data_IF_648506398394
#
_entry.id   IF_648506398394
#
_cell.length_a   1.000
_cell.length_b   1.000
_cell.length_c   1.000
_cell.angle_alpha   90.00
_cell.angle_beta   90.00
_cell.angle_gamma   90.00
#
_symmetry.space_group_name_H-M   'P 1'
#
loop_
_entity.id
_entity.type
_entity.pdbx_description
1 polymer ?
#
# COMPACT_ATOMS: atom_id res chain seq x y z
N UNK A 1 10.89 20.33 -45.64
CA UNK A 1 12.16 20.68 -45.07
C UNK A 1 10.76 20.20 -43.80
N UNK A 2 10.01 19.19 -44.10
CA UNK A 2 9.04 18.39 -43.53
C UNK A 2 9.48 16.96 -42.55
N UNK A 3 10.24 16.30 -43.29
CA UNK A 3 10.27 15.30 -42.83
C UNK A 3 11.63 15.04 -41.68
N UNK A 4 12.28 15.53 -41.56
CA UNK A 4 13.07 15.82 -40.74
C UNK A 4 12.63 16.17 -39.09
N UNK A 5 11.69 17.52 -39.07
CA UNK A 5 10.87 18.10 -38.09
C UNK A 5 9.82 17.17 -37.89
N UNK A 6 9.17 16.11 -38.67
CA UNK A 6 8.36 14.81 -38.04
C UNK A 6 9.18 13.59 -37.44
N UNK A 7 10.24 13.43 -37.57
CA UNK A 7 11.28 12.59 -37.52
C UNK A 7 11.54 13.24 -35.69
N UNK A 8 12.18 14.25 -35.99
CA UNK A 8 12.16 14.83 -34.11
C UNK A 8 11.31 14.69 -33.25
N UNK A 9 10.48 15.07 -33.76
CA UNK A 9 8.86 15.48 -33.08
C UNK A 9 8.40 13.64 -32.20
N UNK A 10 8.94 12.43 -33.27
CA UNK A 10 8.25 11.34 -32.65
C UNK A 10 9.61 11.00 -31.39
N UNK A 11 10.87 11.65 -32.08
CA UNK A 11 12.15 11.36 -30.91
C UNK A 11 11.67 11.89 -29.62
N UNK A 12 11.15 13.30 -29.37
CA UNK A 12 10.91 13.96 -28.49
C UNK A 12 9.94 13.36 -27.26
N UNK A 13 8.82 13.26 -28.22
CA UNK A 13 7.84 12.20 -27.57
C UNK A 13 8.52 11.12 -26.85
N UNK A 14 9.09 10.09 -27.52
CA UNK A 14 9.42 8.85 -26.82
C UNK A 14 10.20 8.79 -25.83
N UNK A 15 11.06 9.83 -26.38
CA UNK A 15 12.08 10.11 -24.68
C UNK A 15 11.34 10.65 -23.81
N UNK A 16 10.15 12.13 -24.18
CA UNK A 16 9.58 12.05 -22.62
C UNK A 16 8.57 11.02 -21.99
N UNK A 17 7.90 10.05 -23.05
CA UNK A 17 7.25 8.72 -22.46
C UNK A 17 8.09 8.03 -21.75
N UNK A 18 9.83 7.98 -21.98
CA UNK A 18 10.34 7.32 -21.27
C UNK A 18 10.86 7.63 -19.97
N UNK A 19 11.25 8.90 -19.95
CA UNK A 19 11.68 9.89 -18.19
C UNK A 19 10.30 9.88 -17.71
N UNK A 20 9.00 10.01 -18.20
CA UNK A 20 7.76 10.14 -17.38
C UNK A 20 7.97 8.31 -16.93
N UNK A 21 7.98 7.43 -17.71
CA UNK A 21 7.76 6.18 -17.17
C UNK A 21 8.87 5.64 -16.12
N UNK A 22 10.00 6.19 -16.62
CA UNK A 22 10.91 6.14 -15.18
C UNK A 22 11.04 6.84 -13.80
N UNK A 23 10.56 8.21 -14.18
CA UNK A 23 9.70 8.95 -12.81
C UNK A 23 8.79 8.11 -12.07
N UNK A 24 7.55 8.04 -13.19
CA UNK A 24 6.54 7.08 -12.63
C UNK A 24 6.62 5.57 -12.36
N UNK A 25 7.98 4.45 -12.34
CA UNK A 25 8.71 3.88 -11.98
C UNK A 25 9.48 3.84 -10.72
N UNK A 26 10.18 4.70 -10.20
CA UNK A 26 10.48 5.71 -8.84
C UNK A 26 9.68 5.76 -7.90
N UNK A 27 8.64 6.86 -8.58
CA UNK A 27 7.44 7.18 -7.48
C UNK A 27 6.64 6.01 -6.88
N UNK A 28 5.95 4.80 -8.03
CA UNK A 28 5.40 3.65 -7.65
C UNK A 28 5.97 2.36 -7.25
N UNK A 29 7.90 2.24 -7.21
CA UNK A 29 8.63 1.02 -6.82
C UNK A 29 8.54 0.74 -5.56
N UNK A 30 7.60 1.98 -4.38
CA UNK A 30 6.79 1.66 -3.15
C UNK A 30 5.89 0.43 -3.22
N UNK A 31 5.42 0.46 -4.60
CA UNK A 31 3.62 -0.10 -4.99
C UNK A 31 3.87 -1.52 -5.49
N UNK A 32 4.76 -2.43 -5.10
CA UNK A 32 4.46 -3.86 -5.98
C UNK A 32 3.11 -3.81 -6.10
N UNK A 33 2.90 -4.15 -7.23
CA UNK A 33 1.73 -4.75 -7.67
C UNK A 33 2.13 -6.43 -8.15
N UNK A 34 1.41 -7.27 -7.65
CA UNK A 34 1.19 -8.45 -7.97
C UNK A 34 -0.02 -9.13 -7.62
N UNK A 35 -0.47 -9.35 -8.44
CA UNK A 35 -1.73 -10.58 -8.70
C UNK A 35 -1.74 -11.24 -7.60
N UNK A 36 -3.04 -11.13 -6.81
CA UNK A 36 -4.32 -12.04 -6.94
C UNK A 36 -3.85 -13.37 -5.37
N UNK A 37 -3.09 -13.41 -4.68
CA UNK A 37 -3.19 -14.24 -3.52
C UNK A 37 -2.65 -12.96 -1.96
N UNK A 38 -4.19 -13.56 -1.41
CA UNK A 38 -3.50 -12.85 0.31
C UNK A 38 -2.81 -13.48 0.88
N UNK A 39 -1.30 -12.37 0.86
CA UNK A 39 0.04 -13.06 1.03
C UNK A 39 -0.44 -12.89 2.95
N UNK A 40 -0.76 -14.24 3.59
CA UNK A 40 -0.88 -14.45 5.38
C UNK A 40 0.08 -14.25 5.65
N UNK A 41 1.31 -14.30 4.75
CA UNK A 41 3.01 -14.04 5.66
C UNK A 41 3.28 -12.85 5.51
N UNK A 42 3.23 -12.01 4.55
CA UNK A 42 3.17 -10.45 4.55
C UNK A 42 2.66 -9.67 5.83
N UNK A 43 3.15 -8.48 6.11
CA UNK A 43 2.40 -7.62 6.83
C UNK A 43 3.00 -6.27 6.80
N UNK A 44 1.93 -5.51 6.85
CA UNK A 44 2.19 -3.67 6.27
C UNK A 44 1.93 -2.89 7.76
N UNK A 45 2.78 -1.98 7.74
CA UNK A 45 2.28 -0.53 8.19
C UNK A 45 1.94 0.48 7.60
N UNK A 46 1.14 1.44 8.15
CA UNK A 46 1.33 2.67 7.42
C UNK A 46 1.25 3.88 8.52
N UNK A 47 2.17 4.82 8.07
CA UNK A 47 2.44 5.64 8.99
C UNK A 47 1.17 6.93 9.16
N UNK A 48 0.47 6.91 9.76
CA UNK A 48 -0.86 8.04 9.28
C UNK A 48 -0.23 9.81 9.90
N UNK A 49 1.50 9.73 10.13
CA UNK A 49 1.77 11.55 10.04
C UNK A 49 1.40 12.24 8.62
N UNK A 50 0.50 12.91 8.36
CA UNK A 50 0.42 13.87 7.69
C UNK A 50 1.56 14.12 6.35
N UNK A 51 2.60 14.22 6.75
CA UNK A 51 3.80 14.74 6.00
C UNK A 51 4.91 13.27 5.30
N UNK A 52 4.39 12.37 6.35
CA UNK A 52 5.10 10.73 6.13
C UNK A 52 4.46 9.79 4.95
N UNK A 53 3.27 9.54 5.53
CA UNK A 53 2.10 8.62 5.00
C UNK A 53 3.05 7.63 4.27
N UNK A 54 3.81 7.07 4.57
CA UNK A 54 4.61 5.83 4.34
C UNK A 54 4.25 4.40 5.03
N UNK A 55 4.23 3.30 3.66
CA UNK A 55 4.05 2.19 3.89
C UNK A 55 5.35 1.36 4.17
N UNK A 56 5.15 0.22 5.27
CA UNK A 56 5.94 -0.08 5.15
C UNK A 56 5.67 -1.95 5.09
N UNK A 57 6.43 -2.75 3.91
CA UNK A 57 6.58 -4.46 4.17
C UNK A 57 6.98 -5.07 4.87
N UNK A 58 6.59 -5.75 5.54
CA UNK A 58 7.53 -6.81 6.70
C UNK A 58 6.71 -8.04 5.91
N UNK A 59 8.10 -9.05 6.11
CA UNK A 59 7.52 -10.64 6.44
C UNK A 59 7.06 -10.86 8.15
N UNK A 60 6.92 -12.14 8.11
CA UNK A 60 6.04 -12.04 9.27
C UNK A 60 6.50 -12.20 10.24
N UNK A 61 7.95 -13.43 10.02
CA UNK A 61 9.42 -12.82 11.21
C UNK A 61 9.30 -11.70 11.71
N UNK A 62 10.04 -10.83 10.60
CA UNK A 62 10.27 -9.23 10.87
C UNK A 62 9.28 -8.46 11.25
N UNK A 63 7.93 -8.81 11.35
CA UNK A 63 7.15 -7.83 11.89
C UNK A 63 6.77 -8.33 13.37
N UNK A 64 7.22 -9.39 13.95
CA UNK A 64 7.20 -10.15 15.21
C UNK A 64 8.78 -9.86 16.00
N UNK A 65 9.83 -9.79 15.23
CA UNK A 65 10.83 -9.31 15.74
C UNK A 65 10.24 -7.19 16.38
N UNK A 66 9.82 -6.74 14.75
CA UNK A 66 9.71 -5.83 15.24
C UNK A 66 9.19 -4.97 16.52
N UNK A 67 8.19 -5.73 16.51
CA UNK A 67 7.04 -6.11 17.35
C UNK A 67 7.58 -5.96 19.09
N UNK A 68 8.11 -6.71 19.47
CA UNK A 68 9.07 -7.35 20.11
C UNK A 68 9.89 -5.80 20.86
N UNK A 69 11.18 -5.68 19.80
CA UNK A 69 11.86 -4.69 19.91
C UNK A 69 11.16 -2.78 20.12
N UNK A 70 9.56 -2.98 19.71
CA UNK A 70 8.89 -1.86 20.11
C UNK A 70 8.24 -2.13 21.55
N UNK A 71 8.42 -3.31 21.94
CA UNK A 71 7.76 -3.14 22.91
C UNK A 71 6.13 -3.59 23.11
N UNK A 72 5.97 -3.57 22.22
CA UNK A 72 4.40 -4.10 22.19
C UNK A 72 3.93 -5.12 21.75
N UNK A 73 2.24 -5.82 22.66
CA UNK A 73 2.19 -7.03 22.67
C UNK A 73 1.35 -7.21 21.21
N UNK A 74 1.88 -8.52 20.45
CA UNK A 74 1.12 -8.76 19.42
C UNK A 74 -0.21 -8.92 19.25
N UNK A 75 -0.88 -9.22 20.37
CA UNK A 75 -2.63 -9.08 20.53
C UNK A 75 -3.28 -7.60 20.58
N UNK A 76 -2.71 -6.57 20.90
CA UNK A 76 -2.85 -5.20 20.46
C UNK A 76 -2.18 -4.36 19.83
N UNK A 77 -1.39 -5.14 18.30
CA UNK A 77 -0.71 -4.38 17.75
C UNK A 77 -1.66 -3.57 16.53
N UNK A 78 -2.76 -4.30 16.99
CA UNK A 78 -4.12 -4.04 15.54
C UNK A 78 -4.53 -2.26 15.70
N UNK A 79 -4.31 -2.16 17.06
CA UNK A 79 -4.51 -0.42 17.47
C UNK A 79 -3.19 0.50 18.67
N UNK A 80 -2.25 -0.49 18.55
CA UNK A 80 -1.32 0.05 19.29
C UNK A 80 -0.48 1.43 18.21
N UNK A 81 0.23 2.55 18.07
CA UNK A 81 0.81 3.11 17.26
C UNK A 81 2.58 2.37 17.86
N UNK A 82 2.87 2.37 16.55
CA UNK A 82 4.06 1.84 16.05
C UNK A 82 5.12 2.97 15.78
N UNK A 83 6.58 2.87 15.92
CA UNK A 83 7.89 3.84 15.40
C UNK A 83 7.39 3.78 14.16
N UNK A 84 7.01 4.97 13.47
CA UNK A 84 7.46 4.57 11.67
C UNK A 84 9.18 4.43 11.50
N UNK A 85 9.72 3.78 11.15
CA UNK A 85 10.88 2.93 10.14
C UNK A 85 11.27 4.49 9.27
N UNK A 86 10.00 5.32 8.79
CA UNK A 86 10.67 6.55 8.26
C UNK A 86 10.89 7.54 8.53
N UNK A 87 9.95 8.27 9.59
CA UNK A 87 9.93 9.17 10.18
C UNK A 87 10.45 8.67 11.22
N UNK A 88 10.22 8.12 11.97
CA UNK A 88 10.57 7.34 13.73
C UNK A 88 9.59 8.14 14.79
N UNK A 89 8.60 8.55 13.82
CA UNK A 89 7.53 9.03 14.99
C UNK A 89 6.51 7.68 15.30
N UNK A 90 5.47 7.51 16.70
CA UNK A 90 4.76 7.11 16.90
C UNK A 90 3.57 7.04 16.28
N UNK A 91 3.43 6.99 14.90
CA UNK A 91 2.45 7.13 14.26
C UNK A 91 1.80 5.75 13.11
N UNK A 92 2.56 4.98 13.24
CA UNK A 92 2.65 3.94 12.14
C UNK A 92 1.61 2.64 12.99
N UNK A 93 0.53 2.24 11.78
CA UNK A 93 -0.29 1.15 12.40
C UNK A 93 -0.01 0.12 11.23
N UNK A 94 -0.39 -1.09 12.28
CA UNK A 94 -1.26 -2.09 11.39
C UNK A 94 -1.92 -1.85 9.93
N UNK A 95 -1.56 -2.38 8.69
CA UNK A 95 -2.61 -1.83 7.71
C UNK A 95 -2.85 -2.96 7.21
N UNK A 96 -3.73 -3.04 5.93
CA UNK A 96 -4.21 -3.84 5.16
C UNK A 96 -3.59 -3.54 3.87
N UNK A 97 -3.41 -4.55 3.44
CA UNK A 97 -3.19 -4.47 1.61
C UNK A 97 -4.43 -4.58 0.45
N UNK A 98 -5.64 -4.41 -0.38
CA UNK A 98 -6.38 -5.11 -0.80
C UNK A 98 -6.06 -5.56 -1.88
N UNK A 99 -6.90 -6.72 -2.01
CA UNK A 99 -6.16 -8.22 -2.85
C UNK A 99 -6.59 -7.57 -4.34
N UNK A 100 -7.21 -6.82 -4.70
CA UNK A 100 -8.23 -5.95 -5.88
C UNK A 100 -7.53 -4.83 -6.57
N UNK A 101 -7.65 -3.96 -5.64
CA UNK A 101 -7.03 -2.91 -6.47
C UNK A 101 -4.98 -2.48 -5.43
N UNK A 102 -5.08 -3.00 -4.54
CA UNK A 102 -3.52 -3.18 -4.06
C UNK A 102 -3.31 -2.11 -2.86
N UNK A 103 -4.39 -1.07 -2.73
CA UNK A 103 -4.14 -0.03 -2.01
C UNK A 103 -4.28 -0.54 -0.19
N UNK A 104 -3.09 0.30 0.28
CA UNK A 104 -2.70 0.07 1.60
C UNK A 104 -3.21 1.22 2.61
N UNK A 105 -4.72 0.58 3.41
CA UNK A 105 -5.21 1.84 3.97
C UNK A 105 -5.52 0.62 5.59
N UNK A 106 -5.54 1.58 6.30
CA UNK A 106 -5.54 1.22 8.03
C UNK A 106 -6.76 0.67 8.39
N UNK A 107 -7.10 -0.09 9.03
CA UNK A 107 -8.37 -1.11 9.67
C UNK A 107 -9.19 0.58 10.32
N UNK A 108 -10.76 0.22 9.95
CA UNK A 108 -11.55 1.52 9.88
C UNK A 108 -12.36 0.99 11.41
N UNK A 109 -12.39 1.39 12.55
CA UNK A 109 -13.07 0.15 13.34
C UNK A 109 -14.79 0.97 13.63
N UNK A 110 -14.73 1.85 13.16
CA UNK A 110 -15.90 3.21 13.09
C UNK A 110 -16.84 3.00 11.84
N UNK A 111 -16.24 2.23 10.84
CA UNK A 111 -16.72 2.17 9.36
C UNK A 111 -18.07 1.96 9.76
N UNK A 112 -19.29 2.25 9.00
CA UNK A 112 -20.50 2.10 8.73
C UNK A 112 -20.92 0.77 7.77
N UNK A 113 -19.76 0.28 7.59
CA UNK A 113 -20.01 -0.94 6.57
C UNK A 113 -18.81 -2.12 6.68
N UNK A 114 -18.29 -2.81 6.20
CA UNK A 114 -17.52 -4.09 6.36
C UNK A 114 -16.09 -2.98 6.74
N UNK A 115 -15.33 -3.21 8.24
CA UNK A 115 -14.26 -2.69 8.87
C UNK A 115 -13.28 -2.85 7.70
N UNK A 116 -12.98 -4.04 6.44
CA UNK A 116 -12.26 -4.34 5.47
C UNK A 116 -12.43 -3.87 4.56
N UNK A 117 -13.47 -2.85 4.43
CA UNK A 117 -13.71 -1.97 3.14
C UNK A 117 -12.85 -1.48 2.36
N UNK A 118 -12.37 -1.94 1.32
CA UNK A 118 -10.93 -0.56 0.67
C UNK A 118 -11.15 0.56 0.09
N UNK A 119 -10.78 1.60 0.78
CA UNK A 119 -11.30 2.66 0.92
C UNK A 119 -11.58 3.51 -0.76
N UNK A 120 -10.82 2.85 -1.58
CA UNK A 120 -10.56 3.46 -2.99
C UNK A 120 -12.35 2.87 -3.82
N UNK A 121 -12.90 4.58 -4.09
CA UNK A 121 -14.22 4.51 -4.16
C UNK A 121 -14.47 3.60 -5.77
N UNK A 122 -13.52 3.53 -6.67
CA UNK A 122 -13.96 2.35 -7.94
C UNK A 122 -13.73 1.19 -7.49
N UNK A 123 -13.19 0.44 -6.19
CA UNK A 123 -12.67 -0.84 -5.68
C UNK A 123 -14.08 -1.39 -4.40
N UNK A 124 -13.95 -0.58 -3.65
CA UNK A 124 -14.98 -0.89 -2.55
C UNK A 124 -14.99 -2.36 -2.01
N UNK A 125 -14.12 -3.12 -2.66
CA UNK A 125 -14.02 -4.82 -1.88
C UNK A 125 -13.41 -4.73 -0.17
N UNK A 126 -14.63 -5.70 0.27
CA UNK A 126 -14.23 -6.30 1.63
C UNK A 126 -13.98 -7.97 1.36
N UNK A 127 -12.88 -8.48 2.01
CA UNK A 127 -12.86 -9.83 2.18
C UNK A 127 -14.07 -10.83 3.02
N UNK A 128 -14.45 -9.67 3.96
CA UNK A 128 -15.51 -10.09 4.76
C UNK A 128 -16.56 -10.41 4.03
N UNK A 129 -16.95 -9.40 3.12
CA UNK A 129 -18.40 -9.58 2.42
C UNK A 129 -18.21 -10.47 1.26
N UNK A 130 -17.01 -10.98 0.98
CA UNK A 130 -16.60 -11.74 -0.57
C UNK A 130 -17.20 -13.41 0.51
N UNK A 131 -16.18 -13.26 1.19
CA UNK A 131 -16.44 -14.65 2.22
C UNK A 131 -18.24 -14.91 2.45
N UNK A 132 -18.55 -13.73 3.34
CA UNK A 132 -20.27 -14.12 3.28
C UNK A 132 -20.75 -14.51 1.84
N UNK A 133 -20.33 -14.00 1.00
CA UNK A 133 -21.28 -14.41 -0.47
C UNK A 133 -20.81 -15.76 -1.26
N UNK A 134 -19.62 -16.08 -0.34
CA UNK A 134 -19.25 -17.75 -0.95
C UNK A 134 -19.74 -19.14 0.16
N UNK A 135 -20.11 -18.46 1.27
CA UNK A 135 -20.76 -19.37 2.09
C UNK A 135 -22.30 -19.39 1.89
N UNK A 136 -23.31 -18.95 0.87
CA UNK A 136 -24.34 -18.91 0.75
C UNK A 136 -24.42 -20.27 -0.70
#
# INVERSE_FOLDING_TARGET
MDEDKAKLVKIIISVACVVIAVVLFFVFNGSSGGSGKVDINTKYILCDAEECGASQKFTKEEYYDFLRESGVDPRTAQYAALPCPECGEETAYKANKCPKCQTIFLYDPEAEDYKDRCPNPDCGYSWEEERIRNLK
#
